data_IF_135780495533
#
_entry.id   IF_135780495533
#
_cell.length_a   1.000
_cell.length_b   1.000
_cell.length_c   1.000
_cell.angle_alpha   90.00
_cell.angle_beta   90.00
_cell.angle_gamma   90.00
#
_symmetry.space_group_name_H-M   'P 1'
#
loop_
_entity.id
_entity.type
_entity.pdbx_description
1 polymer ?
#
# COMPACT_ATOMS: atom_id res chain seq x y z
N UNK A 1 -12.85 2.34 3.23
CA UNK A 1 -11.50 2.84 2.60
C UNK A 1 -11.92 3.91 2.22
N UNK A 2 -11.26 5.19 2.48
CA UNK A 2 -11.51 6.46 1.98
C UNK A 2 -10.30 7.18 1.26
N UNK A 3 -10.18 7.51 0.00
CA UNK A 3 -9.51 8.61 -0.37
C UNK A 3 -9.00 10.00 1.19
N UNK A 4 -8.23 10.72 1.21
CA UNK A 4 -7.76 11.34 1.68
C UNK A 4 -7.51 12.62 0.55
N UNK A 5 -8.54 13.78 0.31
CA UNK A 5 -7.37 14.70 -0.66
C UNK A 5 -7.01 16.02 0.03
N UNK A 6 -5.97 16.40 -0.22
CA UNK A 6 -5.09 17.96 0.47
C UNK A 6 -5.09 18.56 -0.91
N UNK A 7 -5.55 19.73 -1.34
CA UNK A 7 -5.32 20.66 -2.42
C UNK A 7 -5.17 19.95 -3.96
N UNK A 8 -6.47 18.98 -4.05
CA UNK A 8 -6.86 18.66 -4.57
C UNK A 8 -5.59 17.06 -5.74
N UNK A 9 -4.90 16.84 -4.38
CA UNK A 9 -3.72 15.46 -5.06
C UNK A 9 -4.34 14.28 -3.55
N UNK A 10 -4.20 13.84 -3.86
CA UNK A 10 -4.16 12.08 -2.87
C UNK A 10 -3.35 12.30 -1.36
N UNK A 11 -3.45 12.46 -0.18
CA UNK A 11 -2.60 12.73 0.85
C UNK A 11 -2.41 11.94 1.50
N UNK A 12 -3.79 10.92 1.25
CA UNK A 12 -3.64 9.68 2.33
C UNK A 12 -4.59 8.81 2.24
N UNK A 13 -5.03 7.77 2.72
CA UNK A 13 -5.97 6.60 2.95
C UNK A 13 -6.38 6.83 4.63
N UNK A 14 -8.20 7.06 4.46
CA UNK A 14 -8.64 6.69 5.49
C UNK A 14 -9.05 4.82 5.91
N UNK A 15 -8.87 4.59 6.50
CA UNK A 15 -10.14 3.72 7.40
C UNK A 15 -10.87 3.45 8.43
N UNK A 16 -11.99 3.23 8.43
CA UNK A 16 -12.88 3.20 9.42
C UNK A 16 -13.58 2.09 9.46
N UNK A 17 -13.28 1.78 11.37
CA UNK A 17 -13.91 0.56 11.29
C UNK A 17 -14.20 0.22 13.03
N UNK A 18 -15.22 0.00 13.18
CA UNK A 18 -15.43 -0.02 14.78
C UNK A 18 -15.42 1.34 15.13
N UNK A 19 -16.09 2.46 14.75
CA UNK A 19 -16.12 3.56 15.61
C UNK A 19 -14.65 4.21 15.55
N UNK A 20 -13.84 3.42 14.96
CA UNK A 20 -12.00 4.18 15.05
C UNK A 20 -11.68 5.00 13.65
N UNK A 21 -11.19 5.51 13.33
CA UNK A 21 -10.54 6.27 11.94
C UNK A 21 -9.13 6.11 12.36
N UNK A 22 -8.94 5.60 11.35
CA UNK A 22 -6.99 5.16 10.95
C UNK A 22 -7.10 6.14 10.08
N UNK A 23 -5.94 6.70 9.80
CA UNK A 23 -5.70 7.57 8.79
C UNK A 23 -4.32 7.28 7.72
N UNK A 24 -3.77 6.46 7.29
CA UNK A 24 -2.11 6.82 6.39
C UNK A 24 -1.58 7.65 5.97
N UNK A 25 -0.87 8.58 6.24
CA UNK A 25 -0.71 9.62 5.17
C UNK A 25 -0.05 9.38 4.07
N UNK A 26 0.15 9.83 2.93
CA UNK A 26 1.63 9.63 2.37
C UNK A 26 0.99 10.66 0.85
N UNK A 27 2.38 11.03 0.43
CA UNK A 27 1.97 11.63 -1.23
C UNK A 27 2.27 10.54 -2.18
N UNK A 28 1.61 10.57 -3.19
CA UNK A 28 1.89 9.43 -4.38
C UNK A 28 2.85 10.08 -5.60
N UNK A 29 4.24 9.14 -5.60
CA UNK A 29 5.26 9.67 -6.08
C UNK A 29 5.66 9.05 -7.73
N UNK A 30 4.67 7.77 -8.08
CA UNK A 30 4.91 6.89 -9.24
C UNK A 30 3.53 6.16 -9.21
N UNK A 31 2.98 6.86 -10.17
CA UNK A 31 1.79 6.00 -10.65
C UNK A 31 2.23 5.27 -12.52
N UNK A 32 2.14 3.64 -12.15
CA UNK A 32 2.73 3.56 -13.64
C UNK A 32 0.59 2.97 -14.18
N UNK A 33 0.40 3.96 -15.35
CA UNK A 33 -1.11 3.88 -15.19
C UNK A 33 -1.52 2.53 -16.16
N UNK A 34 -0.17 1.78 -16.82
CA UNK A 34 -0.38 1.02 -18.12
C UNK A 34 -1.12 0.06 -17.59
N UNK A 35 -1.15 -0.71 -16.13
CA UNK A 35 -1.52 -2.48 -16.05
C UNK A 35 -2.60 -2.02 -14.68
N UNK A 36 -4.21 -2.31 -15.51
CA UNK A 36 -4.89 -2.58 -14.24
C UNK A 36 -4.48 -3.97 -13.81
N UNK A 37 -3.65 -4.33 -12.57
CA UNK A 37 -3.49 -5.41 -11.71
C UNK A 37 -4.41 -6.73 -12.31
N UNK A 38 -3.60 -7.52 -12.72
CA UNK A 38 -4.59 -8.87 -13.10
C UNK A 38 -5.39 -9.29 -11.92
N UNK A 39 -6.40 -9.69 -12.30
CA UNK A 39 -7.53 -9.89 -10.85
C UNK A 39 -7.54 -11.28 -9.77
N UNK A 40 -5.83 -12.02 -10.08
CA UNK A 40 -5.57 -13.12 -9.15
C UNK A 40 -4.72 -12.54 -8.19
N UNK A 41 -5.23 -12.95 -7.11
CA UNK A 41 -5.10 -13.33 -5.62
C UNK A 41 -4.71 -11.87 -4.24
N UNK A 42 -4.87 -12.04 -3.19
CA UNK A 42 -5.17 -10.78 -2.63
C UNK A 42 -3.67 -10.67 -2.32
N UNK A 43 -3.22 -9.52 -2.32
CA UNK A 43 -1.90 -9.01 -2.17
C UNK A 43 -1.50 -9.17 -0.91
N UNK A 44 0.15 -9.38 -0.53
CA UNK A 44 0.82 -9.56 1.12
C UNK A 44 2.18 -8.94 1.36
N UNK A 45 1.61 -8.37 1.99
CA UNK A 45 2.82 -7.30 2.53
C UNK A 45 4.20 -7.60 3.10
N UNK A 46 5.19 -7.74 2.20
CA UNK A 46 6.04 -7.76 2.60
C UNK A 46 7.58 -6.96 3.34
N UNK A 47 8.02 -7.16 4.41
CA UNK A 47 8.92 -6.64 5.83
C UNK A 47 9.83 -6.41 4.61
N UNK A 48 9.86 -4.88 4.86
CA UNK A 48 11.59 -4.53 4.49
C UNK A 48 11.83 -3.35 5.67
N UNK A 49 10.76 -2.83 6.31
CA UNK A 49 11.00 -1.42 7.40
C UNK A 49 9.51 -1.96 8.61
N UNK A 50 10.35 -0.67 8.82
CA UNK A 50 9.71 -0.85 10.57
C UNK A 50 7.91 -0.26 10.89
N UNK A 51 7.36 0.21 9.60
CA UNK A 51 6.57 0.31 9.14
C UNK A 51 5.26 -1.19 8.61
N UNK A 52 5.84 -2.15 8.08
CA UNK A 52 5.22 -3.10 7.55
C UNK A 52 3.81 -3.53 8.57
N UNK A 53 4.48 -3.88 9.69
CA UNK A 53 3.39 -4.19 10.51
C UNK A 53 1.83 -3.26 11.01
N UNK A 54 1.95 -2.00 10.76
CA UNK A 54 1.17 -0.61 10.55
C UNK A 54 0.26 -0.77 9.78
N UNK A 55 1.44 -1.17 8.52
CA UNK A 55 0.16 -0.62 6.99
C UNK A 55 -0.28 -2.27 6.61
N UNK A 56 0.61 -3.54 7.14
CA UNK A 56 -0.55 -4.58 7.38
C UNK A 56 -1.79 -4.30 7.99
N UNK A 57 -1.53 -4.47 9.38
CA UNK A 57 -3.29 -3.85 10.33
C UNK A 57 -3.89 -3.35 9.20
N UNK A 58 -3.43 -2.43 8.57
CA UNK A 58 -4.30 -1.00 8.00
C UNK A 58 -5.32 -1.28 7.00
N UNK A 59 -4.35 -2.14 5.80
CA UNK A 59 -4.53 -2.89 4.91
C UNK A 59 -5.71 -3.75 4.92
N UNK A 60 -4.91 -4.76 6.58
CA UNK A 60 -5.77 -5.84 6.66
C UNK A 60 -5.38 -6.77 5.89
N UNK A 61 -4.31 -7.16 5.56
CA UNK A 61 -3.19 -7.96 5.13
C UNK A 61 -2.04 -8.85 5.79
N UNK A 62 -1.66 -9.74 5.42
CA UNK A 62 -1.23 -10.79 6.07
C UNK A 62 0.37 -10.27 5.84
N UNK A 63 1.45 -10.73 6.29
CA UNK A 63 2.74 -10.62 6.33
C UNK A 63 3.08 -11.85 5.55
N UNK A 64 4.33 -11.56 5.00
CA UNK A 64 5.50 -12.77 4.46
C UNK A 64 6.72 -12.29 4.23
N UNK A 65 7.28 -12.97 5.05
CA UNK A 65 8.71 -12.78 4.60
C UNK A 65 9.67 -13.02 3.49
N UNK A 66 8.97 -13.89 2.75
CA UNK A 66 9.00 -13.78 1.25
C UNK A 66 8.36 -13.05 0.28
N UNK A 67 8.87 -12.63 -0.82
CA UNK A 67 8.07 -11.46 -2.08
C UNK A 67 7.59 -12.95 -2.08
N UNK A 68 5.96 -13.11 -2.47
CA UNK A 68 5.25 -13.41 -3.17
C UNK A 68 5.13 -13.66 -4.72
N UNK A 69 5.19 -14.82 -5.29
CA UNK A 69 4.99 -14.82 -6.70
C UNK A 69 3.73 -13.71 -7.50
N UNK A 70 3.73 -12.44 -7.79
CA UNK A 70 2.29 -12.03 -7.71
C UNK A 70 2.30 -10.83 -6.85
N UNK A 71 0.97 -9.87 -6.51
CA UNK A 71 1.07 -8.87 -5.72
C UNK A 71 1.74 -8.82 -4.79
N UNK A 72 2.67 -7.81 -4.34
CA UNK A 72 3.06 -7.57 -3.22
C UNK A 72 3.29 -6.02 -3.18
N UNK A 73 2.92 -5.60 -1.35
CA UNK A 73 3.21 -4.22 -1.16
C UNK A 73 4.48 -4.64 0.12
N UNK A 74 5.26 -3.58 -0.78
CA UNK A 74 6.90 -3.92 -0.04
C UNK A 74 6.50 -1.95 0.77
N UNK A 75 7.03 -2.92 1.82
CA UNK A 75 7.27 -1.50 2.57
C UNK A 75 8.53 -1.15 3.45
N UNK A 76 9.11 0.08 2.69
CA UNK A 76 10.39 0.58 3.27
C UNK A 76 10.34 1.86 4.26
N UNK A 77 11.28 2.18 4.41
CA UNK A 77 11.01 3.33 5.94
C UNK A 77 10.62 4.79 5.39
N UNK A 78 10.58 5.11 4.27
CA UNK A 78 10.60 6.82 3.68
C UNK A 78 9.07 6.03 2.46
N UNK A 79 8.95 4.79 2.25
CA UNK A 79 7.79 4.69 0.78
C UNK A 79 6.99 2.86 1.12
N UNK A 80 6.06 3.01 0.30
CA UNK A 80 5.31 2.13 0.36
C UNK A 80 4.85 1.74 -1.31
N UNK A 81 5.74 0.34 -1.56
CA UNK A 81 5.55 0.56 -2.81
C UNK A 81 4.28 -0.65 -3.64
N UNK A 82 3.57 -0.86 -3.86
CA UNK A 82 2.36 -1.85 -4.66
C UNK A 82 3.60 -2.77 -6.21
N UNK A 83 3.62 -3.58 -5.96
CA UNK A 83 4.34 -4.80 -7.00
C UNK A 83 3.10 -5.43 -7.47
N UNK A 84 3.23 -5.71 -8.69
CA UNK A 84 2.65 -6.78 -9.53
C UNK A 84 3.92 -7.48 -10.35
N UNK A 85 4.49 -8.64 -9.26
CA UNK A 85 5.25 -9.51 -9.91
C UNK A 85 6.98 -8.55 -9.95
N UNK A 86 7.16 -8.09 -10.78
CA UNK A 86 8.56 -7.32 -10.96
C UNK A 86 7.75 -5.75 -11.19
N UNK A 87 6.70 -5.88 -12.16
CA UNK A 87 6.63 -4.00 -12.13
C UNK A 87 6.06 -3.38 -10.83
N UNK A 88 6.48 -2.60 -11.03
CA UNK A 88 6.09 -1.46 -9.94
C UNK A 88 4.91 -0.79 -10.48
N UNK A 89 3.63 -1.32 -9.67
CA UNK A 89 2.07 -0.14 -10.08
C UNK A 89 2.10 1.20 -9.90
N UNK A 90 2.50 1.34 -8.00
CA UNK A 90 2.36 2.06 -7.18
C UNK A 90 3.04 2.25 -6.61
N UNK A 91 4.28 3.94 -6.19
CA UNK A 91 4.89 4.19 -4.91
C UNK A 91 4.14 5.29 -4.34
N UNK A 92 4.09 5.33 -2.63
CA UNK A 92 3.72 6.16 -2.06
C UNK A 92 4.81 6.61 -1.30
N UNK A 93 4.59 7.59 -0.66
CA UNK A 93 6.05 8.04 0.02
C UNK A 93 5.26 8.70 1.62
N UNK A 94 5.82 8.18 2.28
CA UNK A 94 5.64 8.34 3.99
C UNK A 94 6.34 9.39 4.46
#
# INVERSE_FOLDING_TARGET
MVVVEEHGNPAGLARRSHGEEKVLHFSVSVVEVSKRPKKMNRPRVVVMGKAAHEVAEFFGLDISPESPAGRAIRVGDHQIDFVDGEDLVLRLKI
#
